data_IF_972195780722
#
_entry.id   IF_972195780722
#
_cell.length_a   1.000
_cell.length_b   1.000
_cell.length_c   1.000
_cell.angle_alpha   90.00
_cell.angle_beta   90.00
_cell.angle_gamma   90.00
#
_symmetry.space_group_name_H-M   'P 1'
#
loop_
_entity.id
_entity.type
_entity.pdbx_description
1 polymer ?
#
# COMPACT_ATOMS: atom_id res chain seq x y z
N UNK A 1 5.13 -5.59 21.27
CA UNK A 1 4.65 -4.88 20.71
C UNK A 1 3.42 -4.31 21.08
N UNK A 2 3.70 -2.78 20.74
CA UNK A 2 2.65 -1.51 21.45
C UNK A 2 2.33 -0.76 19.83
N UNK A 3 0.74 -1.09 19.97
CA UNK A 3 -0.35 -0.31 18.65
C UNK A 3 -1.15 0.55 19.34
N UNK A 4 -0.84 2.13 18.68
CA UNK A 4 -1.65 2.91 18.67
C UNK A 4 -2.90 3.04 18.13
N UNK A 5 -4.11 2.95 19.07
CA UNK A 5 -5.07 2.86 18.31
C UNK A 5 -5.48 2.01 17.53
N UNK A 6 -6.44 2.00 16.77
CA UNK A 6 -6.93 0.61 15.74
C UNK A 6 -5.74 0.18 14.43
N UNK A 7 -5.51 -0.84 14.17
CA UNK A 7 -4.69 -1.37 13.58
C UNK A 7 -5.34 -1.79 12.07
N UNK A 8 -5.21 -1.62 10.93
CA UNK A 8 -5.48 -2.08 9.50
C UNK A 8 -4.66 -2.80 8.86
N UNK A 9 -4.94 -3.49 7.92
CA UNK A 9 -4.12 -4.28 7.43
C UNK A 9 -4.41 -5.16 6.27
N UNK A 10 -4.04 -5.32 4.82
CA UNK A 10 -4.83 -5.74 4.19
C UNK A 10 -4.74 -7.63 4.25
N UNK A 11 -6.42 -8.17 3.76
CA UNK A 11 -5.76 -9.41 4.09
C UNK A 11 -4.81 -10.65 3.57
N UNK A 12 -3.79 -10.15 2.50
CA UNK A 12 -2.54 -10.88 1.86
C UNK A 12 -1.78 -10.84 2.78
N UNK A 13 -2.12 -9.98 4.22
CA UNK A 13 -0.84 -9.52 4.76
C UNK A 13 -1.14 -10.57 6.45
N UNK A 14 -2.63 -11.10 6.29
CA UNK A 14 -2.99 -11.62 7.82
C UNK A 14 -2.06 -12.57 8.40
N UNK A 15 -0.86 -12.88 7.64
CA UNK A 15 0.48 -14.17 8.44
C UNK A 15 1.60 -12.79 8.75
N UNK A 16 1.50 -11.46 8.29
CA UNK A 16 2.77 -10.73 8.64
C UNK A 16 2.79 -10.51 9.68
N UNK A 17 3.99 -10.22 10.53
CA UNK A 17 4.76 -9.76 11.55
C UNK A 17 3.85 -7.75 11.38
N UNK A 18 3.11 -7.08 12.36
CA UNK A 18 2.93 -5.93 12.19
C UNK A 18 3.65 -4.94 13.14
N UNK A 19 4.44 -4.16 12.22
CA UNK A 19 5.30 -3.30 12.91
C UNK A 19 4.81 -1.49 12.90
N UNK A 20 4.10 -1.08 13.98
CA UNK A 20 3.65 0.22 13.60
C UNK A 20 4.41 1.18 13.64
N UNK A 21 4.74 2.02 12.33
CA UNK A 21 6.32 2.92 12.04
C UNK A 21 5.54 4.36 12.13
N UNK A 22 4.37 4.68 11.58
CA UNK A 22 2.95 5.65 11.39
C UNK A 22 2.04 5.86 12.09
N UNK A 23 0.90 6.91 12.39
CA UNK A 23 -0.08 6.97 12.66
C UNK A 23 -0.81 7.75 11.92
N UNK A 24 -2.27 6.74 11.76
CA UNK A 24 -3.05 7.74 11.12
C UNK A 24 -2.65 7.43 9.60
N UNK A 25 -3.53 8.93 8.73
CA UNK A 25 -2.62 8.99 7.06
C UNK A 25 -2.80 10.15 7.01
N UNK A 26 -1.22 10.47 6.66
CA UNK A 26 -1.16 12.06 5.68
C UNK A 26 -2.06 12.71 4.80
N UNK A 27 -3.07 12.25 4.12
CA UNK A 27 -3.96 12.80 3.20
C UNK A 27 -5.30 12.71 4.44
N UNK A 28 -5.78 11.84 4.70
CA UNK A 28 -7.28 11.66 5.91
C UNK A 28 -8.06 12.73 5.05
N UNK A 29 -8.15 13.02 4.24
CA UNK A 29 -9.72 13.50 3.85
C UNK A 29 -10.55 12.97 2.48
N UNK A 30 -10.11 11.93 2.43
CA UNK A 30 -11.34 10.52 1.71
C UNK A 30 -12.49 10.72 1.70
N UNK A 31 -13.55 11.31 0.85
CA UNK A 31 -14.85 11.03 1.24
C UNK A 31 -15.60 9.79 1.36
N UNK A 32 -14.76 8.79 1.47
CA UNK A 32 -15.32 7.23 1.48
C UNK A 32 -14.39 6.73 2.59
N UNK A 33 -13.35 6.89 3.22
CA UNK A 33 -12.28 6.53 4.00
C UNK A 33 -12.69 6.93 5.69
N UNK A 34 -12.83 6.20 6.49
CA UNK A 34 -12.75 6.76 7.80
C UNK A 34 -12.22 5.94 8.82
N UNK A 35 -10.99 5.27 8.08
CA UNK A 35 -10.15 4.80 8.71
C UNK A 35 -9.07 5.14 9.81
N UNK A 36 -9.05 6.01 9.78
CA UNK A 36 -8.13 7.25 10.57
C UNK A 36 -8.42 8.71 10.92
N UNK A 37 -10.41 8.09 11.45
CA UNK A 37 -11.22 9.43 11.49
C UNK A 37 -9.90 9.33 12.99
N UNK A 38 -9.94 8.27 13.77
CA UNK A 38 -9.83 8.58 15.66
C UNK A 38 -8.31 8.91 15.88
N UNK A 39 -7.18 9.22 14.57
CA UNK A 39 -5.84 9.34 14.82
C UNK A 39 -5.54 10.43 13.94
N UNK A 40 -4.79 11.43 14.67
CA UNK A 40 -4.04 12.57 14.50
C UNK A 40 -2.53 11.95 13.43
N UNK A 41 -2.18 12.56 12.15
CA UNK A 41 -0.70 11.63 11.48
C UNK A 41 0.69 12.07 12.44
N UNK A 42 1.42 11.01 12.87
CA UNK A 42 2.63 10.82 13.54
C UNK A 42 3.18 10.26 13.04
N UNK A 43 4.59 10.41 13.34
CA UNK A 43 5.61 9.72 13.26
C UNK A 43 6.00 9.43 14.73
N UNK A 44 6.23 7.76 14.69
CA UNK A 44 6.72 6.99 15.92
C UNK A 44 8.15 7.17 16.30
N UNK A 45 8.11 7.48 17.30
CA UNK A 45 9.82 7.29 17.77
C UNK A 45 10.50 6.21 17.25
N UNK A 46 11.99 6.51 16.53
CA UNK A 46 12.86 5.00 16.02
C UNK A 46 12.95 4.36 17.21
N UNK A 47 13.65 4.84 18.72
CA UNK A 47 13.68 3.83 19.54
C UNK A 47 12.89 2.88 20.28
N UNK A 48 11.17 3.22 20.13
CA UNK A 48 10.14 2.62 20.49
C UNK A 48 9.81 1.34 19.03
N UNK A 49 10.24 1.64 17.81
CA UNK A 49 10.23 1.02 16.71
C UNK A 49 11.25 -0.42 16.73
N UNK A 50 12.47 0.27 17.39
CA UNK A 50 13.57 -0.62 17.48
C UNK A 50 13.47 -1.36 18.75
N UNK A 51 12.59 -1.02 19.81
CA UNK A 51 12.18 -2.10 20.71
C UNK A 51 10.55 -2.57 20.44
N UNK A 52 9.95 -2.37 19.71
CA UNK A 52 9.04 -3.62 18.96
C UNK A 52 9.48 -4.37 18.50
N UNK A 53 10.65 -4.18 17.43
CA UNK A 53 11.70 -5.22 16.76
C UNK A 53 12.12 -6.48 17.42
N UNK A 54 12.81 -5.62 18.05
CA UNK A 54 13.56 -6.43 19.37
C UNK A 54 12.81 -7.23 20.03
N UNK A 55 11.48 -6.92 20.69
CA UNK A 55 10.46 -7.43 21.84
C UNK A 55 9.87 -8.10 20.58
N UNK A 56 9.47 -8.12 19.49
CA UNK A 56 8.63 -8.92 18.39
C UNK A 56 9.68 -10.78 18.19
N UNK A 57 10.97 -10.43 17.68
CA UNK A 57 11.64 -11.47 17.77
C UNK A 57 12.48 -11.92 19.43
N UNK A 58 12.06 -12.10 20.65
CA UNK A 58 11.94 -12.64 21.55
C UNK A 58 10.83 -13.45 22.03
N UNK A 59 9.47 -13.60 21.09
CA UNK A 59 8.25 -14.12 21.27
C UNK A 59 8.30 -14.34 19.95
N UNK A 60 9.11 -14.19 19.07
CA UNK A 60 8.00 -14.93 17.28
C UNK A 60 9.32 -15.43 16.94
N UNK A 61 9.66 -16.92 16.98
CA UNK A 61 10.55 -17.82 16.69
C UNK A 61 11.55 -17.56 15.25
N UNK A 62 10.14 -17.09 14.03
CA UNK A 62 10.27 -17.10 12.67
C UNK A 62 9.12 -16.69 12.17
N UNK A 63 10.13 -15.31 11.40
CA UNK A 63 8.98 -14.19 10.78
C UNK A 63 9.70 -13.99 9.36
N UNK A 64 8.55 -14.77 8.34
CA UNK A 64 8.61 -14.57 6.84
C UNK A 64 8.32 -13.42 6.33
N UNK A 65 7.30 -12.50 6.50
CA UNK A 65 6.51 -11.65 6.24
C UNK A 65 6.71 -10.52 7.38
N UNK A 66 7.13 -9.20 6.89
CA UNK A 66 6.81 -7.84 7.77
C UNK A 66 6.21 -6.85 6.95
N UNK A 67 4.76 -6.38 8.00
CA UNK A 67 3.54 -5.18 7.00
C UNK A 67 4.44 -3.95 8.12
N UNK A 68 4.64 -3.01 7.45
CA UNK A 68 4.91 -2.01 8.14
C UNK A 68 3.17 -1.27 8.12
N UNK A 69 2.80 -0.62 9.46
CA UNK A 69 1.80 0.09 9.53
C UNK A 69 1.64 1.71 10.05
N UNK A 70 1.16 2.36 10.05
CA UNK A 70 -0.09 2.65 9.66
C UNK A 70 -0.65 3.24 8.33
N UNK A 71 -1.49 4.07 8.06
CA UNK A 71 -1.97 4.73 6.84
C UNK A 71 -1.11 5.20 5.79
N UNK A 72 0.24 5.74 6.09
CA UNK A 72 1.16 6.07 4.94
C UNK A 72 2.50 5.84 5.26
N UNK A 73 3.10 5.29 5.83
CA UNK A 73 5.08 4.63 5.65
C UNK A 73 5.80 5.51 4.74
N UNK A 74 5.04 5.36 3.85
CA UNK A 74 6.87 5.73 2.96
C UNK A 74 6.76 7.47 2.45
N UNK A 75 5.75 8.06 3.17
CA UNK A 75 6.16 9.61 3.42
C UNK A 75 7.12 9.60 4.29
N UNK A 76 7.74 8.97 5.23
CA UNK A 76 8.52 8.92 6.02
C UNK A 76 10.04 9.44 5.12
N UNK A 77 10.66 10.41 5.74
CA UNK A 77 12.27 10.23 4.88
C UNK A 77 13.31 9.57 4.82
N UNK A 78 13.84 8.97 4.25
CA UNK A 78 14.64 7.51 3.04
C UNK A 78 15.42 7.17 4.18
N UNK A 79 16.10 8.23 4.89
CA UNK A 79 16.86 7.75 5.81
C UNK A 79 16.65 6.88 7.15
N UNK A 80 15.07 7.44 7.58
CA UNK A 80 14.53 6.48 8.48
C UNK A 80 14.23 5.62 8.18
N UNK A 81 13.57 5.45 7.11
CA UNK A 81 13.01 4.24 6.52
C UNK A 81 14.54 3.20 6.32
N UNK A 82 15.29 3.75 5.82
CA UNK A 82 16.45 2.71 5.97
C UNK A 82 17.19 2.29 7.19
N UNK A 83 16.76 3.39 8.22
CA UNK A 83 16.82 2.39 9.73
C UNK A 83 16.47 1.16 10.34
N UNK A 84 14.96 1.66 9.71
CA UNK A 84 13.60 0.46 10.11
C UNK A 84 14.19 -0.81 9.73
N UNK A 85 14.65 -0.81 7.85
CA UNK A 85 14.72 -1.66 7.56
C UNK A 85 15.63 -2.59 7.52
N UNK A 86 17.01 -2.04 7.99
CA UNK A 86 18.01 -2.26 8.04
C UNK A 86 17.75 -2.73 9.81
N UNK A 87 17.51 -2.56 10.39
CA UNK A 87 17.47 -2.87 11.98
C UNK A 87 16.37 -4.20 11.30
N UNK A 88 15.42 -4.36 10.90
CA UNK A 88 14.66 -5.83 10.61
C UNK A 88 15.00 -6.70 9.80
N UNK A 89 16.20 -6.83 8.72
CA UNK A 89 16.72 -7.04 8.02
C UNK A 89 18.12 -7.89 9.18
N UNK A 90 18.75 -7.32 10.14
CA UNK A 90 19.47 -7.67 11.05
C UNK A 90 19.00 -8.47 12.13
N UNK A 91 17.57 -8.40 12.74
CA UNK A 91 16.75 -8.35 13.46
C UNK A 91 16.07 -10.57 12.98
N UNK A 92 15.46 -9.98 11.42
CA UNK A 92 14.81 -11.24 11.01
C UNK A 92 15.88 -11.56 9.91
N UNK A 93 16.48 -12.32 9.88
CA UNK A 93 17.70 -12.82 8.17
C UNK A 93 16.43 -13.54 7.70
N UNK A 94 15.82 -13.98 7.92
CA UNK A 94 15.03 -14.89 7.62
C UNK A 94 13.29 -14.66 6.83
N UNK A 95 13.37 -13.78 7.13
CA UNK A 95 12.27 -11.99 6.72
C UNK A 95 12.99 -12.12 4.88
N UNK A 96 11.83 -12.51 3.66
CA UNK A 96 11.89 -12.54 2.60
C UNK A 96 11.11 -11.47 2.08
N UNK A 97 9.69 -10.81 2.72
CA UNK A 97 9.07 -10.02 2.49
C UNK A 97 8.78 -8.89 3.62
N UNK A 98 9.49 -7.73 3.25
CA UNK A 98 8.54 -6.35 3.86
C UNK A 98 8.11 -5.63 3.17
N UNK A 99 6.56 -5.59 3.41
CA UNK A 99 5.55 -4.92 2.78
C UNK A 99 5.26 -3.32 3.46
N UNK A 100 4.64 -2.24 2.90
CA UNK A 100 3.84 -1.34 3.35
C UNK A 100 3.26 -0.53 2.90
N UNK A 101 1.76 0.27 3.79
CA UNK A 101 1.35 1.27 2.85
C UNK A 101 1.66 2.15 2.36
N UNK A 102 1.64 2.96 1.14
CA UNK A 102 2.37 4.26 0.53
C UNK A 102 1.28 4.96 -0.38
N UNK A 103 1.32 5.98 -0.13
CA UNK A 103 0.28 6.63 -1.19
C UNK A 103 1.35 7.07 -2.66
N UNK A 104 0.34 7.15 -3.66
CA UNK A 104 1.41 7.35 -4.96
C UNK A 104 2.11 8.53 -4.83
N UNK A 105 1.40 9.48 -4.40
CA UNK A 105 2.15 10.81 -4.31
C UNK A 105 3.50 10.78 -3.73
N UNK A 106 3.94 10.03 -2.63
CA UNK A 106 4.93 9.47 -1.79
C UNK A 106 6.07 8.82 -2.71
N UNK A 107 5.60 8.07 -3.53
CA UNK A 107 6.92 7.48 -4.76
C UNK A 107 7.21 8.25 -5.64
N UNK A 108 5.64 9.61 -5.97
CA UNK A 108 6.19 10.59 -7.24
C UNK A 108 7.47 11.50 -6.08
N UNK A 109 7.33 11.85 -5.24
CA UNK A 109 8.02 12.81 -4.36
C UNK A 109 9.87 12.21 -4.27
N UNK A 110 9.63 10.95 -3.65
CA UNK A 110 11.23 10.37 -4.20
C UNK A 110 11.59 10.42 -5.04
N UNK A 111 13.02 10.49 -5.24
CA UNK A 111 13.83 10.07 -6.51
C UNK A 111 13.75 8.50 -6.55
N UNK A 112 13.83 8.06 -7.80
CA UNK A 112 14.31 6.78 -8.32
C UNK A 112 15.55 5.85 -7.33
N UNK A 113 16.65 7.00 -7.18
CA UNK A 113 17.99 6.34 -6.39
C UNK A 113 17.44 6.21 -4.89
N UNK A 114 16.53 6.93 -4.36
CA UNK A 114 16.24 6.97 -3.02
C UNK A 114 14.93 5.24 -2.57
N UNK A 115 14.40 5.33 -4.01
CA UNK A 115 13.15 4.51 -3.76
C UNK A 115 14.20 2.52 -4.55
N UNK A 116 14.85 2.55 -4.66
CA UNK A 116 16.44 1.59 -4.75
C UNK A 116 16.93 1.76 -3.78
N UNK A 117 17.61 2.44 -3.41
CA UNK A 117 17.78 2.03 -1.70
C UNK A 117 17.05 1.42 -1.09
N UNK A 118 15.83 1.83 -0.72
CA UNK A 118 14.89 1.40 -0.10
C UNK A 118 14.63 -0.40 -0.16
N UNK A 119 14.61 -0.89 -1.79
CA UNK A 119 14.37 -1.42 -2.13
C UNK A 119 15.58 -2.91 -1.40
N UNK A 120 16.79 -2.12 -1.99
CA UNK A 120 18.14 -2.95 -1.32
C UNK A 120 17.97 -2.98 -0.09
N UNK A 121 17.51 -2.57 1.13
CA UNK A 121 17.41 -2.44 2.27
C UNK A 121 16.33 -3.44 2.73
N UNK A 122 15.77 -4.13 1.44
CA UNK A 122 14.50 -4.99 1.89
C UNK A 122 13.14 -4.58 1.06
N UNK A 123 13.00 -3.66 1.18
CA UNK A 123 11.61 -3.24 0.65
C UNK A 123 11.05 -3.89 -0.12
N UNK A 124 10.05 -5.16 -0.23
CA UNK A 124 9.76 -5.35 -1.35
C UNK A 124 8.37 -5.39 -1.99
N UNK A 125 7.20 -5.06 -1.41
CA UNK A 125 6.31 -4.34 -2.20
C UNK A 125 5.41 -3.65 -1.33
N UNK A 126 4.22 -2.81 -1.96
CA UNK A 126 3.67 -1.54 -1.38
C UNK A 126 2.14 -1.36 -1.85
N UNK A 127 1.48 -1.49 -0.63
CA UNK A 127 0.13 -1.23 -1.06
C UNK A 127 -0.52 0.02 -1.22
N UNK A 128 -1.09 0.36 -2.21
CA UNK A 128 -1.57 1.85 -2.81
C UNK A 128 -3.03 1.82 -3.40
N UNK A 129 -3.56 3.17 -2.60
CA UNK A 129 -4.79 3.10 -3.10
C UNK A 129 -4.91 4.45 -4.31
N UNK A 130 -5.46 4.19 -5.36
CA UNK A 130 -5.68 4.47 -6.55
C UNK A 130 -7.13 4.95 -6.41
N UNK A 131 -7.71 4.04 -6.14
CA UNK A 131 -9.41 4.03 -5.81
C UNK A 131 -9.92 4.12 -6.83
N UNK A 132 -9.47 5.28 -8.30
CA UNK A 132 -10.00 5.32 -9.38
C UNK A 132 -8.91 6.05 -10.44
N UNK A 133 -8.90 5.17 -11.67
CA UNK A 133 -8.35 6.23 -12.60
C UNK A 133 -8.93 7.51 -13.01
N UNK A 134 -10.35 7.83 -13.49
CA UNK A 134 -11.43 9.18 -13.67
C UNK A 134 -10.66 10.20 -12.37
N UNK A 135 -10.42 11.38 -13.01
CA UNK A 135 -10.40 12.38 -12.80
C UNK A 135 -11.41 13.22 -12.08
N UNK A 136 -12.31 13.27 -12.61
CA UNK A 136 -13.46 13.79 -12.03
C UNK A 136 -14.22 13.06 -10.54
N UNK A 137 -13.65 11.92 -10.36
CA UNK A 137 -14.27 10.92 -9.43
C UNK A 137 -12.98 10.94 -7.90
N UNK A 138 -12.12 11.22 -8.72
CA UNK A 138 -10.94 11.55 -7.93
C UNK A 138 -11.10 12.47 -7.02
N UNK A 139 -11.44 13.73 -7.64
CA UNK A 139 -11.46 15.07 -7.11
C UNK A 139 -13.04 14.89 -6.45
N UNK A 140 -14.10 14.12 -6.72
CA UNK A 140 -15.59 14.08 -5.84
C UNK A 140 -14.79 13.27 -4.39
N UNK A 141 -14.20 12.34 -4.76
CA UNK A 141 -13.56 11.41 -3.11
C UNK A 141 -12.60 12.31 -2.65
N UNK A 142 -12.22 13.35 -3.12
CA UNK A 142 -11.39 14.37 -2.30
C UNK A 142 -9.67 13.78 -2.38
N UNK A 143 -9.32 12.52 -3.49
CA UNK A 143 -8.39 11.56 -3.43
C UNK A 143 -6.92 12.42 -3.07
N UNK A 144 -7.27 13.63 -3.85
CA UNK A 144 -5.77 14.44 -3.63
C UNK A 144 -4.63 13.99 -5.02
N UNK A 145 -5.20 13.14 -5.72
CA UNK A 145 -4.32 12.75 -6.34
C UNK A 145 -5.10 13.04 -7.49
N UNK A 146 -4.24 12.82 -9.06
CA UNK A 146 -4.65 12.52 -10.50
C UNK A 146 -4.05 11.35 -11.12
N UNK A 147 -4.54 11.35 -12.24
CA UNK A 147 -4.34 10.19 -12.67
C UNK A 147 -2.66 10.12 -13.37
N UNK A 148 -2.26 11.70 -13.82
CA UNK A 148 -1.12 11.84 -14.56
C UNK A 148 -0.08 11.78 -13.25
N UNK A 149 -0.63 12.13 -11.75
CA UNK A 149 0.92 12.05 -10.88
C UNK A 149 0.55 10.61 -10.49
N UNK A 150 -0.44 9.81 -10.43
CA UNK A 150 -0.38 8.03 -10.07
C UNK A 150 0.45 7.53 -11.28
N UNK A 151 0.35 7.98 -12.33
CA UNK A 151 1.29 7.07 -13.14
C UNK A 151 2.61 7.55 -13.28
N UNK A 152 2.83 8.88 -12.86
CA UNK A 152 4.45 9.11 -12.55
C UNK A 152 4.85 8.09 -11.18
N UNK A 153 4.05 8.33 -9.81
CA UNK A 153 4.25 7.83 -8.89
C UNK A 153 4.54 6.07 -9.44
N UNK A 154 4.08 5.54 -10.06
CA UNK A 154 3.27 3.97 -10.46
C UNK A 154 5.13 3.65 -11.35
N UNK A 155 5.29 4.04 -12.23
CA UNK A 155 6.87 4.61 -12.88
C UNK A 155 8.13 4.44 -11.79
N UNK A 156 8.04 5.16 -11.06
CA UNK A 156 9.00 5.56 -10.07
C UNK A 156 9.31 3.99 -9.08
N UNK A 157 8.08 3.64 -8.84
CA UNK A 157 8.15 1.86 -7.86
C UNK A 157 8.78 1.02 -8.90
N UNK A 158 8.43 1.16 -10.27
CA UNK A 158 8.30 -0.09 -11.34
C UNK A 158 9.92 -0.23 -11.47
N UNK A 159 10.61 1.52 -11.39
CA UNK A 159 11.52 1.98 -12.15
C UNK A 159 13.04 1.28 -11.07
N UNK A 160 12.30 1.72 -9.83
CA UNK A 160 13.21 1.05 -8.74
C UNK A 160 13.05 -0.37 -8.28
N UNK A 161 12.53 -1.06 -8.97
CA UNK A 161 12.22 -2.38 -8.59
C UNK A 161 11.20 -2.78 -7.41
N UNK A 162 10.29 -2.05 -6.85
CA UNK A 162 9.67 -1.98 -5.52
C UNK A 162 8.28 -2.53 -6.69
N UNK A 163 7.43 -3.60 -5.54
CA UNK A 163 6.20 -4.50 -6.14
C UNK A 163 5.21 -3.19 -5.97
N UNK A 164 4.17 -2.91 -6.54
CA UNK A 164 2.70 -2.24 -5.67
C UNK A 164 1.83 -2.92 -6.16
N UNK A 165 0.79 -2.71 -5.15
CA UNK A 165 -0.34 -3.70 -5.07
C UNK A 165 -1.40 -2.10 -4.81
N UNK A 166 -2.31 -2.00 -6.25
CA UNK A 166 -3.26 -0.65 -6.60
C UNK A 166 -4.29 -1.22 -6.40
N UNK A 167 -5.45 -0.78 -5.41
CA UNK A 167 -6.52 -1.01 -5.11
C UNK A 167 -7.27 0.13 -5.84
N UNK A 168 -8.42 -0.33 -6.08
CA UNK A 168 -9.42 0.27 -7.06
C UNK A 168 -10.95 0.27 -6.28
N UNK A 169 -11.77 0.82 -6.21
CA UNK A 169 -12.85 1.07 -5.49
C UNK A 169 -13.99 0.90 -6.83
N UNK A 170 -14.89 -0.51 -6.68
CA UNK A 170 -16.09 -0.03 -8.09
C UNK A 170 -17.06 0.17 -7.48
N UNK A 171 -17.91 1.19 -8.53
CA UNK A 171 -18.92 1.83 -8.01
C UNK A 171 -18.38 3.13 -6.96
N UNK A 172 -17.49 3.40 -6.54
CA UNK A 172 -17.19 4.99 -6.18
C UNK A 172 -17.53 6.03 -7.02
N UNK A 173 -17.59 6.05 -8.41
CA UNK A 173 -17.90 6.95 -9.10
C UNK A 173 -19.72 6.94 -9.30
N UNK A 174 -20.21 6.36 -8.92
CA UNK A 174 -21.77 6.19 -8.55
C UNK A 174 -22.18 6.05 -9.85
N UNK A 175 -23.45 6.27 -10.27
CA UNK A 175 -23.94 5.74 -11.47
C UNK A 175 -23.81 6.88 -12.50
N UNK A 176 -23.58 7.95 -12.48
CA UNK A 176 -23.17 9.40 -13.14
C UNK A 176 -21.93 9.19 -13.42
N UNK A 177 -20.90 8.58 -13.15
CA UNK A 177 -19.61 8.71 -13.27
C UNK A 177 -19.12 6.98 -13.64
N UNK A 178 -19.70 5.76 -13.29
CA UNK A 178 -19.38 4.55 -13.92
C UNK A 178 -18.47 4.09 -14.88
N UNK A 179 -18.97 5.07 -15.77
CA UNK A 179 -18.66 4.75 -17.34
C UNK A 179 -17.04 5.34 -17.55
N UNK A 180 -16.98 6.77 -16.69
CA UNK A 180 -15.60 7.38 -16.54
C UNK A 180 -14.91 6.60 -15.86
N UNK A 181 -15.31 6.20 -14.69
CA UNK A 181 -14.50 5.34 -13.50
C UNK A 181 -13.75 4.26 -14.71
N UNK A 182 -14.75 3.64 -14.85
CA UNK A 182 -14.41 2.18 -15.67
C UNK A 182 -13.78 2.33 -16.71
N UNK A 183 -13.36 3.14 -17.91
CA UNK A 183 -12.74 3.44 -18.69
C UNK A 183 -11.56 4.50 -18.64
N UNK A 184 -11.74 5.07 -17.77
CA UNK A 184 -10.30 5.76 -17.71
C UNK A 184 -9.32 5.49 -16.41
N UNK A 185 -9.84 4.44 -15.56
CA UNK A 185 -9.18 3.43 -15.09
C UNK A 185 -8.45 2.20 -15.94
N UNK A 186 -9.16 2.04 -16.27
CA UNK A 186 -8.69 0.94 -17.41
C UNK A 186 -7.59 1.57 -18.29
N UNK A 187 -7.97 2.39 -19.08
CA UNK A 187 -6.96 3.21 -19.26
C UNK A 187 -5.16 3.67 -19.20
N UNK A 188 -5.61 3.93 -17.66
CA UNK A 188 -4.41 4.65 -16.55
C UNK A 188 -3.53 3.08 -16.56
N UNK A 189 -4.25 1.68 -16.42
CA UNK A 189 -3.87 0.41 -16.11
C UNK A 189 -3.02 -0.11 -17.56
N UNK A 190 -3.79 0.02 -18.26
CA UNK A 190 -3.07 -0.69 -19.51
C UNK A 190 -2.22 0.51 -20.00
N UNK A 191 -1.99 1.68 -19.94
CA UNK A 191 -0.92 2.62 -20.81
C UNK A 191 0.29 1.92 -20.37
N UNK A 192 0.33 0.59 -19.95
CA UNK A 192 2.21 -0.04 -19.40
C UNK A 192 2.02 -1.64 -20.05
N UNK A 193 0.97 -1.70 -20.97
CA UNK A 193 1.49 -3.27 -21.19
C UNK A 193 2.07 -4.16 -21.36
N UNK A 194 3.52 -2.94 -22.06
CA UNK A 194 4.05 -4.22 -22.29
C UNK A 194 5.56 -4.99 -21.47
N UNK A 195 5.11 -4.77 -20.02
CA UNK A 195 5.11 -5.88 -18.64
C UNK A 195 4.39 -5.29 -17.57
N UNK A 196 3.47 -5.53 -17.46
CA UNK A 196 2.27 -5.91 -16.58
C UNK A 196 2.97 -7.25 -15.80
N UNK A 197 3.70 -7.26 -14.58
CA UNK A 197 3.95 -8.78 -13.67
C UNK A 197 2.43 -9.27 -13.57
N UNK A 198 2.14 -10.75 -14.09
CA UNK A 198 0.97 -11.63 -13.29
C UNK A 198 0.39 -11.50 -12.49
N UNK A 199 1.53 -11.07 -11.44
CA UNK A 199 0.54 -11.47 -10.16
C UNK A 199 0.38 -9.79 -9.66
N UNK A 200 -0.64 -8.65 -10.98
CA UNK A 200 -1.49 -7.74 -10.49
C UNK A 200 -2.76 -8.38 -10.09
N UNK A 201 -2.85 -8.24 -8.52
CA UNK A 201 -4.01 -8.77 -8.07
C UNK A 201 -4.95 -7.26 -7.40
N UNK A 202 -5.91 -7.04 -8.55
CA UNK A 202 -7.36 -6.42 -7.64
C UNK A 202 -8.04 -6.47 -6.47
N UNK A 203 -7.68 -6.23 -5.55
CA UNK A 203 -8.63 -6.36 -4.58
C UNK A 203 -10.01 -5.37 -4.10
N UNK A 204 -11.00 -5.62 -4.12
CA UNK A 204 -12.04 -4.69 -4.68
C UNK A 204 -12.69 -5.23 -3.38
N UNK A 205 -12.96 -4.35 -2.16
CA UNK A 205 -13.85 -5.05 -1.36
C UNK A 205 -14.25 -3.58 -0.34
N UNK A 206 -15.40 -2.40 -0.99
CA UNK A 206 -16.19 -1.79 -0.10
C UNK A 206 -17.43 -2.38 0.05
N UNK A 207 -17.84 -2.25 1.59
CA UNK A 207 -19.11 -2.89 2.02
C UNK A 207 -19.83 -1.26 2.05
N UNK A 208 -20.91 -1.10 1.20
CA UNK A 208 -21.82 0.21 1.78
C UNK A 208 -22.65 -0.88 2.31
N UNK A 209 -23.18 0.28 3.64
CA UNK A 209 -24.62 -0.63 4.14
C UNK A 209 -25.45 -0.89 3.30
N UNK A 210 -26.17 -1.98 3.01
CA UNK A 210 -27.35 -2.46 2.35
C UNK A 210 -26.65 -3.43 1.04
N UNK A 211 -25.77 -3.66 1.11
CA UNK A 211 -25.65 -4.23 -0.40
C UNK A 211 -25.08 -5.63 -0.12
N UNK A 212 -25.37 -6.33 -1.21
CA UNK A 212 -25.58 -8.19 -1.54
C UNK A 212 -23.74 -8.17 -1.43
N UNK A 213 -23.47 -9.49 -0.76
CA UNK A 213 -21.93 -9.98 -0.81
C UNK A 213 -22.11 -10.61 -2.71
N UNK A 214 -20.51 -10.19 -2.66
CA UNK A 214 -20.38 -10.31 -3.93
C UNK A 214 -18.85 -11.36 -3.98
N UNK A 215 -18.94 -12.55 -4.49
CA UNK A 215 -18.27 -13.66 -4.26
C UNK A 215 -16.77 -12.91 -5.10
N UNK A 216 -15.76 -13.16 -5.07
CA UNK A 216 -14.36 -12.92 -5.64
C UNK A 216 -14.55 -13.67 -6.65
N UNK A 217 -13.68 -13.55 -7.93
CA UNK A 217 -12.98 -14.39 -8.85
C UNK A 217 -11.40 -13.76 -8.91
N UNK A 218 -10.68 -14.40 -8.40
CA UNK A 218 -9.53 -14.65 -8.60
C UNK A 218 -9.19 -15.53 -9.58
N UNK A 219 -9.24 -14.91 -10.99
CA UNK A 219 -8.45 -16.45 -11.90
C UNK A 219 -7.09 -15.96 -11.85
N UNK A 220 -6.21 -17.35 -11.26
CA UNK A 220 -5.04 -17.43 -11.43
C UNK A 220 -4.89 -17.98 -12.31
N UNK A 221 -3.63 -18.42 -13.56
CA UNK A 221 -3.40 -19.00 -14.61
C UNK A 221 -3.88 -20.51 -14.05
N UNK A 222 -4.65 -21.00 -14.85
CA UNK A 222 -5.08 -22.45 -14.93
C UNK A 222 -3.52 -23.10 -15.25
N UNK A 223 -3.96 -24.14 -14.14
CA UNK A 223 -2.68 -25.41 -13.96
C UNK A 223 -2.81 -26.35 -15.28
N UNK A 224 -3.80 -26.21 -15.71
CA UNK A 224 -3.94 -27.34 -16.88
C UNK A 224 -3.45 -27.14 -18.10
N UNK A 225 -3.06 -26.12 -18.56
CA UNK A 225 -2.39 -25.71 -20.12
C UNK A 225 -0.62 -25.74 -19.81
N UNK A 226 -0.71 -26.74 -19.81
CA UNK A 226 0.86 -27.16 -20.20
C UNK A 226 0.71 -28.46 -21.15
#
# INVERSE_FOLDING_TARGET
>A
MRYEGKVYRPWMEADSLLIQTTLGCTHNKCTFCSMFDDKRFGIRDIEDIFQDIDGARNVVPRVHSIFLIDGNVLVLKTEFLLKILNKITETFPECSKISLHAGLNDFRRKSVEELSELKQAGLTMAYTGLESGDPVTLERIKKGLTPEQAEKGMAKAKAAGIDILVSIIFGIGGKEHSRGHLVETTRLLNRREEKLNPNFCIPTRFQLPGAVKSEYLCHGPDPSAG
#
